data_IF_804265104444
#
_entry.id   IF_804265104444
#
_cell.length_a   1.000
_cell.length_b   1.000
_cell.length_c   1.000
_cell.angle_alpha   90.00
_cell.angle_beta   90.00
_cell.angle_gamma   90.00
#
_symmetry.space_group_name_H-M   'P 1'
#
loop_
_entity.id
_entity.type
_entity.pdbx_description
1 polymer ?
#
# COMPACT_ATOMS: atom_id res chain seq x y z
N UNK A 1 -4.83 -15.06 7.91
CA UNK A 1 -4.51 -13.69 7.79
C UNK A 1 -5.10 -12.83 8.14
N UNK A 2 -4.13 -11.53 8.65
CA UNK A 2 -4.92 -10.25 9.31
C UNK A 2 -5.33 -9.37 8.09
N UNK A 3 -6.34 -8.75 8.03
CA UNK A 3 -6.47 -7.52 6.99
C UNK A 3 -7.35 -6.28 8.17
N UNK A 4 -7.05 -5.28 7.05
CA UNK A 4 -8.17 -3.99 7.19
C UNK A 4 -8.44 -3.86 6.37
N UNK A 5 -9.85 -3.65 6.06
CA UNK A 5 -10.24 -3.24 4.83
C UNK A 5 -11.07 -2.25 5.43
N UNK A 6 -10.99 -1.03 4.46
CA UNK A 6 -11.16 0.66 4.58
C UNK A 6 -11.60 0.78 3.14
N UNK A 7 -12.85 1.92 3.43
CA UNK A 7 -13.56 2.00 2.22
C UNK A 7 -12.51 3.49 1.38
N UNK A 8 -11.62 4.18 2.64
CA UNK A 8 -11.12 5.05 2.15
C UNK A 8 -9.30 5.09 3.09
N UNK A 9 -8.84 4.39 3.10
CA UNK A 9 -7.16 4.37 3.75
C UNK A 9 -8.16 4.62 5.57
N UNK A 10 -6.92 5.15 6.12
CA UNK A 10 -7.10 4.93 7.89
C UNK A 10 -7.05 6.70 7.79
N UNK A 11 -8.96 6.81 7.97
CA UNK A 11 -9.03 8.42 8.20
C UNK A 11 -9.68 8.46 9.71
N UNK A 12 -9.53 8.02 10.53
CA UNK A 12 -9.86 8.05 12.29
C UNK A 12 -9.12 7.41 13.11
N UNK A 13 -9.09 7.51 14.19
CA UNK A 13 -8.96 6.74 14.73
C UNK A 13 -9.03 5.35 15.55
N UNK A 14 -9.85 5.00 14.92
CA UNK A 14 -10.19 3.63 15.22
C UNK A 14 -10.16 2.59 14.40
N UNK A 15 -9.82 3.76 13.19
CA UNK A 15 -8.89 2.66 12.25
C UNK A 15 -7.36 2.60 12.41
N UNK A 16 -6.74 3.33 12.73
CA UNK A 16 -5.64 3.74 13.44
C UNK A 16 -5.39 2.63 14.30
N UNK A 17 -6.07 2.35 15.24
CA UNK A 17 -5.84 1.49 16.34
C UNK A 17 -5.49 0.62 16.01
N UNK A 18 -7.10 0.30 15.06
CA UNK A 18 -7.11 -1.40 14.60
C UNK A 18 -5.91 -1.72 13.85
N UNK A 19 -5.19 -0.50 12.92
CA UNK A 19 -3.54 -1.40 12.23
C UNK A 19 -2.90 -1.33 13.19
N UNK A 20 -2.66 -0.51 14.19
CA UNK A 20 -1.44 -1.10 15.28
C UNK A 20 -1.62 -2.23 15.81
N UNK A 21 -2.93 -2.86 15.95
CA UNK A 21 -3.82 -3.73 17.08
C UNK A 21 -3.19 -5.24 15.97
N UNK A 22 -3.35 -4.62 14.81
CA UNK A 22 -3.15 -5.90 13.86
C UNK A 22 -1.45 -5.93 13.71
N UNK A 23 -0.33 -5.07 13.88
CA UNK A 23 1.22 -4.91 13.57
C UNK A 23 1.47 -5.73 14.61
N UNK A 24 2.24 -6.72 15.09
CA UNK A 24 3.15 -7.30 15.96
C UNK A 24 4.08 -6.43 16.84
N UNK A 25 4.05 -4.99 16.21
CA UNK A 25 5.17 -4.09 16.79
C UNK A 25 4.40 -2.59 16.68
N UNK A 26 5.00 -1.60 16.96
CA UNK A 26 4.76 -0.27 16.99
C UNK A 26 4.83 0.37 15.13
N UNK A 27 4.10 1.19 14.76
CA UNK A 27 4.42 1.16 13.57
C UNK A 27 5.68 1.98 13.10
N UNK A 28 6.36 2.89 13.93
CA UNK A 28 8.18 3.43 13.99
C UNK A 28 8.93 2.08 13.55
N UNK A 29 8.52 0.94 14.36
CA UNK A 29 9.67 0.24 13.84
C UNK A 29 8.92 -1.17 13.27
N UNK A 30 7.96 -1.00 12.26
CA UNK A 30 7.63 -1.85 10.94
C UNK A 30 8.04 -1.17 9.54
N UNK A 31 8.00 -2.26 8.91
CA UNK A 31 8.33 -1.71 7.23
C UNK A 31 7.39 -1.89 6.59
N UNK A 32 6.96 -1.37 5.89
CA UNK A 32 5.80 -1.33 5.07
C UNK A 32 6.31 -0.84 3.28
N UNK A 33 5.35 -2.37 2.90
CA UNK A 33 5.41 -1.63 1.19
C UNK A 33 4.30 -1.49 1.06
N UNK A 34 4.36 -0.28 0.00
CA UNK A 34 2.99 0.59 -0.72
C UNK A 34 2.75 0.06 -1.90
N UNK A 35 1.50 -0.01 -2.41
CA UNK A 35 1.17 -0.80 -3.69
C UNK A 35 0.67 0.02 -4.27
N UNK A 36 0.78 1.15 -5.25
CA UNK A 36 0.21 2.28 -6.27
C UNK A 36 -0.67 1.61 -7.21
N UNK A 37 -0.67 0.02 -7.41
CA UNK A 37 -1.46 0.10 -8.86
C UNK A 37 -2.37 -0.03 -9.20
N UNK A 38 -3.23 0.16 -8.29
CA UNK A 38 -4.50 -0.02 -8.42
C UNK A 38 -4.86 1.80 -9.37
N UNK A 39 -4.63 2.68 -8.80
CA UNK A 39 -4.23 4.35 -9.00
C UNK A 39 -4.45 3.87 -10.73
N UNK A 40 -3.07 3.71 -11.04
CA UNK A 40 -3.03 3.56 -12.52
C UNK A 40 -3.75 3.42 -13.78
N UNK A 41 -5.07 2.84 -13.59
CA UNK A 41 -6.34 2.11 -14.67
C UNK A 41 -7.50 3.14 -13.70
N UNK A 42 -7.18 4.02 -12.57
CA UNK A 42 -8.49 4.45 -12.42
C UNK A 42 -8.34 6.23 -13.18
N UNK A 43 -9.65 6.20 -13.80
CA UNK A 43 -9.50 7.66 -14.60
C UNK A 43 -9.02 9.14 -14.39
N UNK A 44 -9.02 9.00 -12.76
CA UNK A 44 -8.53 10.19 -12.47
C UNK A 44 -7.00 10.10 -12.34
N UNK A 45 -6.46 9.03 -11.84
CA UNK A 45 -5.29 8.57 -12.03
C UNK A 45 -4.50 8.61 -13.60
N UNK A 46 -5.06 8.28 -14.68
CA UNK A 46 -5.00 8.45 -15.90
C UNK A 46 -4.58 10.35 -16.40
N UNK A 47 -5.79 10.75 -15.88
CA UNK A 47 -5.74 11.89 -16.10
C UNK A 47 -4.83 12.70 -15.32
N UNK A 48 -4.55 12.99 -14.03
CA UNK A 48 -4.00 13.36 -12.86
C UNK A 48 -2.83 12.60 -12.64
N UNK A 49 -1.66 12.97 -13.10
CA UNK A 49 -0.11 12.30 -12.67
C UNK A 49 0.16 12.07 -11.40
N UNK A 50 -0.20 12.62 -10.81
CA UNK A 50 0.36 13.26 -9.23
C UNK A 50 -0.23 11.97 -8.14
N UNK A 51 -1.10 11.53 -8.46
CA UNK A 51 -2.36 10.35 -7.03
C UNK A 51 -1.31 9.38 -7.01
N UNK A 52 -0.44 8.51 -7.83
CA UNK A 52 0.10 8.09 -7.66
C UNK A 52 1.11 8.47 -6.88
N UNK A 53 1.68 9.40 -6.99
CA UNK A 53 3.17 10.26 -5.98
C UNK A 53 2.79 10.45 -4.61
N UNK A 54 1.23 11.31 -4.75
CA UNK A 54 0.79 11.30 -3.39
C UNK A 54 0.51 10.49 -2.39
N UNK A 55 0.50 9.33 -2.90
CA UNK A 55 -0.02 7.83 -2.40
C UNK A 55 1.57 7.59 -1.61
N UNK A 56 2.58 7.69 -2.94
CA UNK A 56 3.49 6.91 -2.36
C UNK A 56 4.70 8.38 -1.41
N UNK A 57 5.18 9.54 -1.55
CA UNK A 57 4.99 10.22 -1.15
C UNK A 57 4.79 10.48 0.30
N UNK A 58 3.41 10.42 0.51
CA UNK A 58 2.83 10.73 1.87
C UNK A 58 2.17 11.41 2.21
N UNK A 59 1.82 11.77 1.04
CA UNK A 59 1.12 13.03 0.83
C UNK A 59 -0.70 13.37 0.82
N UNK A 60 -1.38 12.22 1.16
CA UNK A 60 -2.79 12.21 1.26
C UNK A 60 -3.34 12.65 2.09
N UNK A 61 -4.05 13.50 2.10
CA UNK A 61 -4.66 14.61 3.45
C UNK A 61 -5.77 14.41 4.11
N UNK A 62 -6.01 12.92 3.27
CA UNK A 62 -7.71 12.39 3.54
C UNK A 62 -7.85 11.14 3.80
N UNK A 63 -7.22 10.28 2.97
CA UNK A 63 -7.09 8.98 3.25
C UNK A 63 -5.56 8.44 3.76
N UNK A 64 -4.62 8.81 4.94
CA UNK A 64 -3.34 8.70 4.97
C UNK A 64 -3.05 7.03 5.42
N UNK A 65 -2.35 6.76 4.63
CA UNK A 65 -1.72 5.51 4.80
C UNK A 65 -0.14 5.22 4.80
N UNK A 66 0.79 6.22 3.93
CA UNK A 66 2.51 6.18 3.79
C UNK A 66 2.57 7.17 5.12
N UNK A 67 2.12 8.04 5.63
CA UNK A 67 2.53 9.45 6.42
C UNK A 67 2.59 8.66 7.85
N UNK A 68 2.32 7.26 7.97
CA UNK A 68 2.18 7.18 9.72
C UNK A 68 3.65 6.97 10.61
N UNK A 69 4.74 7.47 9.88
CA UNK A 69 6.31 7.29 10.33
C UNK A 69 6.60 5.63 9.90
N UNK A 70 6.34 5.04 9.07
CA UNK A 70 6.63 3.71 9.22
C UNK A 70 8.41 3.70 9.10
N UNK A 71 9.36 2.59 9.90
CA UNK A 71 10.39 2.64 10.10
C UNK A 71 11.15 2.44 8.35
N UNK A 72 10.53 1.65 7.89
CA UNK A 72 10.66 1.80 6.43
C UNK A 72 9.91 1.95 5.92
N UNK A 73 9.79 2.88 4.80
CA UNK A 73 8.73 2.58 3.47
C UNK A 73 9.57 2.57 2.18
N UNK A 74 8.49 1.32 1.42
CA UNK A 74 9.06 1.09 -0.15
C UNK A 74 8.01 1.00 -0.91
N UNK A 75 8.33 0.67 -2.30
CA UNK A 75 7.06 0.84 -2.83
C UNK A 75 7.48 -0.71 -3.57
N UNK A 76 6.26 -1.34 -3.63
CA UNK A 76 6.03 -2.68 -4.33
C UNK A 76 5.17 -2.21 -5.53
N UNK A 77 5.86 -2.55 -6.83
CA UNK A 77 5.21 -2.62 -8.15
C UNK A 77 4.56 -4.04 -8.89
N UNK A 78 3.21 -4.41 -8.51
CA UNK A 78 2.46 -5.24 -9.20
C UNK A 78 3.35 -5.73 -10.33
N UNK A 79 3.16 -4.67 -11.30
CA UNK A 79 3.31 -4.75 -13.02
C UNK A 79 4.91 -5.25 -13.23
N UNK A 80 5.75 -5.28 -11.94
CA UNK A 80 7.35 -5.36 -12.67
C UNK A 80 7.28 -6.70 -11.77
N UNK A 81 6.68 -7.52 -11.33
CA UNK A 81 7.06 -8.94 -11.03
C UNK A 81 6.87 -9.82 -11.44
N UNK A 82 6.00 -10.14 -12.55
CA UNK A 82 6.11 -10.96 -13.60
C UNK A 82 7.44 -11.41 -14.54
N UNK A 83 8.31 -9.95 -14.68
CA UNK A 83 9.35 -9.77 -15.43
C UNK A 83 10.83 -10.40 -14.13
N UNK A 84 10.85 -10.27 -12.57
CA UNK A 84 11.20 -10.35 -11.89
C UNK A 84 12.05 -11.76 -11.26
N UNK A 85 11.01 -12.82 -11.38
CA UNK A 85 11.20 -14.25 -10.61
C UNK A 85 10.97 -14.29 -9.29
N UNK A 86 9.85 -15.20 -9.22
CA UNK A 86 9.49 -15.39 -8.10
C UNK A 86 10.48 -14.98 -6.84
N UNK A 87 11.70 -16.53 -7.25
CA UNK A 87 13.08 -16.18 -6.17
C UNK A 87 13.85 -14.42 -6.02
N UNK A 88 13.06 -13.78 -6.37
CA UNK A 88 13.70 -11.98 -6.05
C UNK A 88 13.32 -11.36 -5.28
N UNK A 89 11.93 -11.41 -5.79
CA UNK A 89 10.44 -10.55 -4.62
C UNK A 89 9.68 -11.15 -3.90
N UNK A 90 9.51 -12.52 -4.13
CA UNK A 90 9.03 -13.76 -2.64
C UNK A 90 9.67 -12.93 -1.38
N UNK A 91 10.85 -13.50 -1.31
CA UNK A 91 11.30 -13.56 -0.04
C UNK A 91 11.53 -11.66 0.43
N UNK A 92 11.49 -10.79 0.03
CA UNK A 92 11.19 -9.67 0.00
C UNK A 92 10.15 -9.28 0.95
N UNK A 93 9.23 -9.72 0.03
CA UNK A 93 7.38 -9.49 0.51
C UNK A 93 7.21 -9.96 1.89
N UNK A 94 8.00 -11.34 2.27
CA UNK A 94 8.04 -12.44 3.41
C UNK A 94 8.32 -11.78 4.45
N UNK A 95 9.54 -10.80 4.19
CA UNK A 95 10.17 -9.92 5.38
C UNK A 95 9.59 -8.95 6.07
N UNK A 96 8.79 -8.26 4.61
CA UNK A 96 7.44 -6.98 5.17
C UNK A 96 6.33 -6.89 6.04
N UNK A 97 6.67 -6.22 7.23
CA UNK A 97 5.47 -6.33 8.11
C UNK A 97 3.98 -6.18 7.86
N UNK A 98 3.83 -5.00 6.93
CA UNK A 98 2.41 -4.73 6.17
C UNK A 98 2.84 -4.13 4.77
N UNK A 99 1.48 -4.66 4.05
CA UNK A 99 1.10 -4.13 2.50
C UNK A 99 -0.01 -3.29 2.97
N UNK A 100 0.71 -1.91 2.07
CA UNK A 100 -0.31 -1.06 1.59
C UNK A 100 -1.14 -1.16 0.52
N UNK A 101 -2.16 -1.12 0.73
CA UNK A 101 -2.60 -1.69 -0.92
C UNK A 101 -3.62 -0.10 -1.42
N UNK A 102 -3.13 0.76 -2.28
CA UNK A 102 -3.93 2.17 -2.18
C UNK A 102 -5.25 1.40 -3.36
N UNK A 103 -6.52 2.51 -3.44
CA UNK A 103 -7.34 2.48 -3.74
C UNK A 103 -7.22 2.98 -5.43
N UNK A 104 -8.11 2.46 -6.11
CA UNK A 104 -8.48 2.95 -7.45
C UNK A 104 -8.98 1.76 -8.26
N UNK A 105 -8.94 1.45 -9.90
CA UNK A 105 -9.60 0.27 -10.02
C UNK A 105 -9.22 -0.82 -9.84
N UNK A 106 -10.50 -1.24 -9.28
CA UNK A 106 -10.65 -2.93 -8.57
C UNK A 106 -10.09 -3.80 -9.65
N UNK A 107 -10.75 -3.75 -10.87
CA UNK A 107 -10.27 -4.61 -11.78
C UNK A 107 -8.89 -5.13 -11.91
N UNK A 108 -8.64 -3.36 -12.37
CA UNK A 108 -6.63 -3.43 -12.47
C UNK A 108 -6.17 -4.13 -11.20
N UNK A 109 -6.04 -3.86 -10.30
CA UNK A 109 -5.59 -4.56 -9.33
C UNK A 109 -5.37 -5.95 -9.17
N UNK A 110 -7.27 -6.42 -8.78
CA UNK A 110 -7.30 -7.35 -9.20
C UNK A 110 -6.64 -8.71 -10.42
N UNK A 111 -6.45 -8.23 -11.59
CA UNK A 111 -5.40 -8.94 -12.33
C UNK A 111 -4.27 -8.78 -12.24
N UNK A 112 -3.42 -7.95 -11.38
CA UNK A 112 -2.07 -8.11 -11.30
C UNK A 112 -1.46 -8.39 -9.39
N UNK A 113 -2.93 -8.75 -8.71
CA UNK A 113 -2.06 -9.51 -7.69
C UNK A 113 -2.82 -10.76 -7.73
N UNK A 114 -2.56 -11.86 -8.83
CA UNK A 114 -2.83 -13.00 -9.06
C UNK A 114 -1.75 -13.22 -8.92
#
# INVERSE_FOLDING_TARGET
MKCLLTSAGITNNSLHNALVDLLDKPIAESHALCIPTAIYAHPDGAADATLAWQFIAGHQPICPMCEFGWKSLSVLELIALPALGKERWVPMVQAIDVLLVNGGDTLYLAYWIR
#
